data_IF_055180815053
#
_entry.id   IF_055180815053
#
_cell.length_a   1.000
_cell.length_b   1.000
_cell.length_c   1.000
_cell.angle_alpha   90.00
_cell.angle_beta   90.00
_cell.angle_gamma   90.00
#
_symmetry.space_group_name_H-M   'P 1'
#
loop_
_entity.id
_entity.type
_entity.pdbx_description
1 polymer ?
#
# COMPACT_ATOMS: atom_id res chain seq x y z
N UNK A 1 1.50 4.58 8.96
CA UNK A 1 0.57 2.90 8.44
C UNK A 1 -0.31 3.27 9.74
N UNK A 2 -0.45 2.98 11.05
CA UNK A 2 -1.71 2.75 11.97
C UNK A 2 -2.81 3.03 10.97
N UNK A 3 -3.10 4.51 10.96
CA UNK A 3 -3.86 5.46 10.71
C UNK A 3 -4.73 4.67 9.32
N UNK A 4 -3.50 4.28 8.61
CA UNK A 4 -4.16 4.29 6.71
C UNK A 4 -4.89 2.65 6.66
N UNK A 5 -3.70 1.40 7.60
CA UNK A 5 -3.67 -0.01 8.40
C UNK A 5 -5.34 0.26 8.94
N UNK A 6 -5.98 0.69 9.96
CA UNK A 6 -7.24 1.11 10.52
C UNK A 6 -8.10 1.65 9.36
N UNK A 7 -8.00 2.61 8.56
CA UNK A 7 -9.07 2.87 7.66
C UNK A 7 -9.81 1.64 6.54
N UNK A 8 -8.51 1.05 6.02
CA UNK A 8 -8.58 -0.23 5.30
C UNK A 8 -9.07 -1.26 6.07
N UNK A 9 -8.68 -1.55 7.19
CA UNK A 9 -8.92 -2.37 8.37
C UNK A 9 -10.96 -2.82 8.90
N UNK A 10 -11.14 -0.97 9.09
CA UNK A 10 -12.18 -1.36 9.15
C UNK A 10 -13.09 -0.49 8.29
N UNK A 11 -12.96 -0.59 6.94
CA UNK A 11 -13.62 -0.23 6.30
C UNK A 11 -14.29 1.23 6.13
N UNK A 12 -13.71 2.28 6.53
CA UNK A 12 -13.56 3.51 7.01
C UNK A 12 -13.08 4.30 5.92
N UNK A 13 -13.34 4.46 4.76
CA UNK A 13 -12.99 5.46 3.86
C UNK A 13 -11.88 4.55 2.98
N UNK A 14 -12.30 2.80 2.52
CA UNK A 14 -11.42 2.18 3.07
C UNK A 14 -10.31 2.41 1.00
N UNK A 15 -11.02 3.26 0.20
CA UNK A 15 -10.26 3.40 -0.70
C UNK A 15 -9.47 4.24 -0.71
N UNK A 16 -9.56 5.54 0.31
CA UNK A 16 -8.69 6.51 0.27
C UNK A 16 -7.37 5.95 1.29
N UNK A 17 -8.14 4.89 2.01
CA UNK A 17 -7.09 4.28 2.78
C UNK A 17 -6.39 3.59 2.56
N UNK A 18 -6.90 2.76 1.68
CA UNK A 18 -6.12 2.12 0.39
C UNK A 18 -4.74 2.99 -0.39
N UNK A 19 -5.40 4.30 -0.67
CA UNK A 19 -4.38 4.76 -2.06
C UNK A 19 -3.14 5.59 -0.81
N UNK A 20 -4.00 5.70 0.30
CA UNK A 20 -2.72 6.67 1.11
C UNK A 20 -1.97 5.67 1.79
N UNK A 21 -1.69 4.23 1.69
CA UNK A 21 -1.10 3.32 2.29
C UNK A 21 -0.18 3.26 0.88
N UNK A 22 -0.64 3.25 -0.39
CA UNK A 22 0.24 2.75 -1.45
C UNK A 22 0.90 3.59 -1.53
N UNK A 23 0.74 5.52 -2.03
CA UNK A 23 1.54 6.29 -2.33
C UNK A 23 2.32 6.25 -0.72
N UNK A 24 2.30 5.50 0.64
CA UNK A 24 3.33 5.90 1.64
C UNK A 24 4.62 4.34 0.84
N UNK A 25 3.72 3.20 0.85
CA UNK A 25 4.45 2.47 0.50
C UNK A 25 5.76 2.38 -0.35
N UNK A 26 5.28 2.92 -1.66
CA UNK A 26 5.86 3.70 -3.02
C UNK A 26 6.94 4.41 -2.08
N UNK A 27 6.66 5.58 -1.31
CA UNK A 27 7.80 6.56 -0.72
C UNK A 27 8.77 5.85 0.11
N UNK A 28 8.26 4.77 0.75
CA UNK A 28 8.98 4.13 1.78
C UNK A 28 9.90 3.45 0.88
N UNK A 29 9.16 2.15 0.06
CA UNK A 29 10.37 1.84 -1.16
C UNK A 29 11.48 2.77 -1.61
N UNK A 30 11.07 3.55 -2.05
CA UNK A 30 12.48 4.15 -3.08
C UNK A 30 13.20 5.15 -1.98
N UNK A 31 13.23 5.18 -0.64
CA UNK A 31 13.69 6.18 0.38
C UNK A 31 14.25 5.60 1.35
N UNK A 32 13.88 4.22 1.59
CA UNK A 32 14.33 3.69 2.80
C UNK A 32 14.84 2.56 2.33
N UNK A 33 14.99 1.85 1.04
CA UNK A 33 15.26 0.46 0.50
C UNK A 33 15.92 0.39 -0.56
N UNK A 34 16.74 1.76 -1.20
CA UNK A 34 17.21 2.25 -2.23
C UNK A 34 18.20 0.75 -2.29
N UNK A 35 18.13 -0.46 -2.29
CA UNK A 35 19.11 -1.48 -2.88
C UNK A 35 20.22 -1.24 -3.81
N UNK A 36 20.10 -0.27 -4.64
CA UNK A 36 20.88 0.11 -5.98
C UNK A 36 21.88 0.34 -5.50
N UNK A 37 22.06 1.10 -4.58
CA UNK A 37 22.81 2.39 -3.42
C UNK A 37 23.86 1.54 -2.73
N UNK A 38 23.61 -0.40 -2.65
CA UNK A 38 24.38 -0.78 -1.37
C UNK A 38 25.40 -1.44 -1.97
N UNK A 39 26.45 -1.88 -1.81
CA UNK A 39 27.64 -2.28 -2.26
C UNK A 39 27.94 -3.81 -1.67
N UNK A 40 27.41 -4.01 -0.58
CA UNK A 40 28.04 -4.94 0.10
C UNK A 40 26.71 -6.04 -0.66
N UNK A 41 26.75 -7.13 -1.28
CA UNK A 41 25.97 -7.99 -1.76
C UNK A 41 25.00 -8.52 -1.13
N UNK A 42 24.80 -9.09 0.30
CA UNK A 42 24.25 -9.48 1.74
C UNK A 42 23.53 -8.94 1.99
N UNK A 43 24.14 -7.13 2.35
CA UNK A 43 22.87 -6.37 2.43
C UNK A 43 21.94 -5.65 1.64
N UNK A 44 22.38 -5.98 0.51
CA UNK A 44 21.89 -5.87 -0.91
C UNK A 44 20.67 -6.33 -1.43
N UNK A 45 20.84 -7.72 -0.78
CA UNK A 45 19.98 -8.70 -0.94
C UNK A 45 18.42 -8.60 -0.11
N UNK A 46 19.28 -8.23 1.12
CA UNK A 46 18.14 -7.62 2.43
C UNK A 46 17.15 -6.84 2.27
N UNK A 47 18.02 -5.00 1.61
CA UNK A 47 16.97 -4.33 1.09
C UNK A 47 16.45 -4.57 -0.19
N UNK A 48 16.96 -4.68 -1.07
CA UNK A 48 16.09 -5.47 -2.06
C UNK A 48 15.03 -6.80 -2.02
N UNK A 49 14.75 -7.46 -1.26
CA UNK A 49 13.42 -7.96 -0.22
C UNK A 49 12.76 -7.16 0.27
N UNK A 50 13.12 -6.67 1.36
CA UNK A 50 12.39 -5.18 1.57
C UNK A 50 11.51 -3.85 0.42
N UNK A 51 12.50 -3.97 -0.40
CA UNK A 51 11.87 -3.18 -1.71
C UNK A 51 10.66 -3.59 -2.45
N UNK A 52 10.74 -5.05 -2.36
CA UNK A 52 10.03 -5.96 -3.36
C UNK A 52 8.76 -6.03 -2.27
N UNK A 53 8.93 -6.74 -0.92
CA UNK A 53 7.63 -6.39 0.13
C UNK A 53 6.90 -4.85 -0.22
N UNK A 54 7.60 -3.81 -0.04
CA UNK A 54 6.52 -2.59 -0.39
C UNK A 54 6.04 -1.96 -1.66
N UNK A 55 6.98 -2.61 -2.63
CA UNK A 55 5.75 -2.71 -3.95
C UNK A 55 5.06 -3.48 -4.13
N UNK A 56 5.25 -5.12 -3.72
CA UNK A 56 4.02 -5.74 -3.87
C UNK A 56 2.68 -5.52 -3.09
N UNK A 57 2.79 -4.75 -1.41
CA UNK A 57 2.08 -4.45 -0.69
C UNK A 57 1.11 -3.11 -0.98
N UNK A 58 2.36 -2.20 -2.22
CA UNK A 58 2.08 -1.09 -3.16
C UNK A 58 0.84 -1.19 -3.86
N UNK A 59 1.23 -2.57 -4.37
CA UNK A 59 0.44 -2.92 -5.40
C UNK A 59 -1.14 -3.61 -5.14
N UNK A 60 -0.74 -3.95 -4.09
CA UNK A 60 -2.29 -4.42 -3.19
C UNK A 60 -3.25 -3.53 -2.87
N UNK A 61 -2.65 -2.53 -2.47
CA UNK A 61 -3.56 -1.13 -1.81
C UNK A 61 -4.31 -0.72 -3.33
N UNK A 62 -2.90 -0.80 -4.21
CA UNK A 62 -4.01 -0.15 -5.58
C UNK A 62 -5.34 -0.96 -5.77
N UNK A 63 -5.26 -2.32 -5.78
CA UNK A 63 -6.29 -3.14 -6.20
C UNK A 63 -7.60 -2.92 -5.12
N UNK A 64 -7.24 -2.72 -3.92
CA UNK A 64 -7.98 -2.42 -3.43
C UNK A 64 -8.73 -1.04 -3.27
N UNK A 65 -8.19 -0.39 -3.58
CA UNK A 65 -8.46 0.77 -3.86
C UNK A 65 -9.51 1.16 -5.29
N UNK A 66 -8.95 0.54 -6.10
CA UNK A 66 -9.52 0.59 -7.62
C UNK A 66 -11.35 -1.01 -7.33
N UNK A 67 -10.70 -1.47 -6.34
CA UNK A 67 -12.25 -2.41 -6.54
C UNK A 67 -13.21 -1.55 -5.38
N UNK A 68 -12.60 -0.81 -4.08
CA UNK A 68 -13.50 -0.31 -3.68
C UNK A 68 -14.16 0.99 -4.41
N UNK A 69 -13.43 1.90 -5.45
CA UNK A 69 -13.29 2.75 -5.78
C UNK A 69 -14.49 2.55 -7.38
N UNK A 70 -14.51 1.41 -7.46
CA UNK A 70 -15.86 0.89 -8.40
C UNK A 70 -16.36 0.26 -8.19
N UNK A 71 -16.90 0.70 -6.93
CA UNK A 71 -18.16 -0.42 -6.36
C UNK A 71 -18.23 -1.33 -5.96
N UNK A 72 -17.18 -2.05 -6.12
CA UNK A 72 -16.96 -3.64 -5.75
C UNK A 72 -17.30 -3.74 -4.29
N UNK A 73 -17.78 -5.31 -4.26
CA UNK A 73 -17.61 -6.07 -2.97
C UNK A 73 -16.79 -5.70 -2.07
N UNK A 74 -16.44 -4.72 -1.21
CA UNK A 74 -15.15 -5.31 -0.33
C UNK A 74 -16.20 -5.23 1.10
N UNK A 75 -16.45 -6.23 1.27
CA UNK A 75 -17.20 -7.12 2.63
C UNK A 75 -17.84 -6.11 3.15
N UNK A 76 -17.83 -6.32 4.72
CA UNK A 76 -18.71 -5.80 5.51
C UNK A 76 -17.82 -4.42 5.96
N UNK A 77 -18.71 -2.85 5.08
CA UNK A 77 -17.65 -2.07 5.48
C UNK A 77 -18.65 -0.80 6.49
N UNK A 78 -18.03 0.04 7.09
CA UNK A 78 -18.34 1.12 7.67
C UNK A 78 -19.18 2.51 6.86
N UNK A 79 -18.18 2.96 5.93
CA UNK A 79 -18.75 3.59 5.30
C UNK A 79 -18.67 3.25 3.77
N UNK A 80 -19.52 3.84 2.32
CA UNK A 80 -19.15 3.52 1.48
C UNK A 80 -17.80 4.50 0.66
N UNK A 81 -16.99 4.02 -0.05
CA UNK A 81 -16.02 4.41 -1.31
C UNK A 81 -16.36 6.46 -1.52
N UNK A 82 -15.32 6.89 -1.36
CA UNK A 82 -15.43 8.49 -1.37
C UNK A 82 -14.84 8.56 -3.21
N UNK A 83 -14.45 7.68 -3.94
CA UNK A 83 -14.06 7.68 -5.26
C UNK A 83 -15.17 7.10 -5.88
N UNK A 84 -15.46 7.39 -7.03
CA UNK A 84 -15.99 7.59 -8.44
C UNK A 84 -15.01 6.91 -9.67
N UNK A 85 -15.10 5.72 -10.02
CA UNK A 85 -13.87 5.83 -10.96
C UNK A 85 -14.17 4.98 -12.13
#
# INVERSE_FOLDING_TARGET
>A
MIIGGLYVALGIYADLGALLLAIFLLLSAFKMHNFWTVADAQAKQAEMTNFMKNLALAGASLIIFVLVGSGGEFGPTITEGIFNL
#
